data_IF_789649958673
#
_entry.id   IF_789649958673
#
_cell.length_a   1.000
_cell.length_b   1.000
_cell.length_c   1.000
_cell.angle_alpha   90.00
_cell.angle_beta   90.00
_cell.angle_gamma   90.00
#
_symmetry.space_group_name_H-M   'P 1'
#
loop_
_entity.id
_entity.type
_entity.pdbx_description
1 polymer ?
#
# COMPACT_ATOMS: atom_id res chain seq x y z
N UNK A 1 13.82 0.94 -1.23
CA UNK A 1 13.41 1.16 0.07
C UNK A 1 12.85 0.41 0.73
N UNK A 2 13.35 -0.70 1.56
CA UNK A 2 12.59 -1.47 1.98
C UNK A 2 11.98 -1.00 3.36
N UNK A 3 10.32 -1.28 3.11
CA UNK A 3 9.26 -0.43 4.47
C UNK A 3 9.65 -0.74 5.64
N UNK A 4 9.92 -0.05 6.43
CA UNK A 4 10.06 0.13 8.04
C UNK A 4 8.77 0.66 8.61
N UNK A 5 7.68 -0.20 9.19
CA UNK A 5 6.95 0.03 9.90
C UNK A 5 7.41 1.27 10.95
N UNK A 6 8.17 1.50 11.66
CA UNK A 6 8.31 2.16 12.52
C UNK A 6 8.78 3.50 12.21
N UNK A 7 9.68 3.62 10.93
CA UNK A 7 10.08 4.83 10.36
C UNK A 7 8.75 5.47 9.80
N UNK A 8 8.19 4.57 9.35
CA UNK A 8 6.58 4.70 8.85
C UNK A 8 5.81 5.28 9.82
N UNK A 9 5.55 4.65 10.95
CA UNK A 9 4.64 5.22 12.24
C UNK A 9 5.45 7.07 12.75
N UNK A 10 6.49 6.69 12.91
CA UNK A 10 6.94 8.25 12.99
C UNK A 10 6.77 9.09 11.63
N UNK A 11 6.67 8.83 10.73
CA UNK A 11 6.67 9.82 9.58
C UNK A 11 5.39 10.48 9.96
N UNK A 12 3.97 9.15 10.00
CA UNK A 12 3.01 10.08 10.17
C UNK A 12 2.86 11.02 11.33
N UNK A 13 3.15 10.30 12.54
CA UNK A 13 3.75 11.55 13.64
C UNK A 13 3.68 12.68 13.23
N UNK A 14 5.31 12.29 12.60
CA UNK A 14 5.43 13.96 12.27
C UNK A 14 4.91 14.88 11.43
N UNK A 15 3.80 13.85 10.56
CA UNK A 15 2.69 14.95 9.50
C UNK A 15 2.14 15.24 10.40
N UNK A 16 1.58 14.39 11.69
CA UNK A 16 0.27 15.04 12.56
C UNK A 16 0.70 16.44 13.56
N UNK A 17 2.23 16.29 13.98
CA UNK A 17 2.42 17.06 14.42
C UNK A 17 2.62 18.45 13.62
N UNK A 18 3.22 18.68 12.41
CA UNK A 18 3.74 19.86 11.61
C UNK A 18 2.52 19.99 11.22
N UNK A 19 1.20 19.26 11.00
CA UNK A 19 -0.21 20.06 10.53
C UNK A 19 -0.83 20.79 11.87
N UNK A 20 -0.45 20.16 13.26
CA UNK A 20 -0.72 21.08 14.80
C UNK A 20 -0.08 22.43 14.66
N UNK A 21 1.46 22.52 13.85
CA UNK A 21 2.43 23.43 13.55
C UNK A 21 1.57 24.37 12.66
N UNK A 22 1.57 24.06 11.94
CA UNK A 22 0.73 24.75 10.59
C UNK A 22 -0.27 25.76 10.70
N UNK A 23 -1.02 24.84 11.61
CA UNK A 23 -2.49 25.59 12.34
C UNK A 23 -2.06 26.52 13.19
N UNK A 24 -1.31 26.40 14.01
CA UNK A 24 -0.57 27.90 14.71
C UNK A 24 -0.25 29.04 13.80
N UNK A 25 1.06 28.05 12.97
CA UNK A 25 1.23 29.68 12.05
C UNK A 25 0.31 30.46 11.19
N UNK A 26 -0.89 29.36 10.53
CA UNK A 26 -2.01 30.38 10.08
C UNK A 26 -2.79 31.55 11.01
N UNK A 27 -2.85 31.03 12.32
CA UNK A 27 -3.65 31.72 13.57
C UNK A 27 -2.17 32.98 13.79
N UNK A 28 -1.41 32.62 13.71
CA UNK A 28 0.12 33.64 13.44
C UNK A 28 -0.03 34.73 12.49
N UNK A 29 -0.27 34.27 11.42
CA UNK A 29 -0.15 34.72 10.05
C UNK A 29 -1.61 35.95 10.09
N UNK A 30 -2.95 35.66 10.79
CA UNK A 30 -3.68 36.12 11.17
C UNK A 30 -3.19 37.65 12.01
N UNK A 31 -3.20 37.09 12.72
CA UNK A 31 -2.83 38.16 13.98
C UNK A 31 -1.90 39.31 13.73
N UNK A 32 -0.69 38.81 12.35
CA UNK A 32 0.32 39.93 11.60
C UNK A 32 -0.17 40.59 10.64
N UNK A 33 -0.95 39.82 10.07
CA UNK A 33 -1.87 40.48 9.23
C UNK A 33 -2.80 42.11 9.61
N UNK A 34 -3.51 41.77 10.77
CA UNK A 34 -4.11 42.83 11.51
C UNK A 34 -2.98 43.92 12.29
N UNK A 35 -2.12 43.73 12.78
CA UNK A 35 -1.15 44.13 13.31
C UNK A 35 -0.43 44.90 11.98
N UNK A 36 -0.08 44.38 10.98
CA UNK A 36 0.09 45.13 9.50
C UNK A 36 -0.61 46.18 9.15
N UNK A 37 -1.60 45.64 9.18
CA UNK A 37 -3.02 46.45 8.90
C UNK A 37 -3.54 48.29 9.90
N UNK A 38 -3.13 47.86 10.85
CA UNK A 38 -3.18 48.67 12.27
C UNK A 38 -2.04 49.56 11.81
N UNK A 39 -0.70 49.79 11.44
CA UNK A 39 -0.07 51.05 11.28
C UNK A 39 0.18 51.86 10.65
N UNK A 40 0.00 53.15 11.74
CA UNK A 40 -0.34 54.75 11.46
C UNK A 40 0.20 54.82 9.59
N UNK A 41 1.44 54.45 9.31
CA UNK A 41 1.23 55.55 8.06
C UNK A 41 1.06 54.01 6.93
N UNK A 42 0.07 53.12 7.25
CA UNK A 42 -0.47 52.22 5.80
C UNK A 42 -1.39 53.02 5.45
N UNK A 43 -1.60 52.97 4.27
CA UNK A 43 -2.59 53.70 3.26
C UNK A 43 -4.14 53.14 3.88
N UNK A 44 -5.11 53.45 3.75
CA UNK A 44 -6.47 52.78 4.07
C UNK A 44 -6.42 51.43 2.54
N UNK A 45 -6.45 51.68 1.45
CA UNK A 45 -6.14 50.80 0.43
C UNK A 45 -5.33 49.42 1.18
N UNK A 46 -4.67 49.75 1.20
CA UNK A 46 -3.25 49.00 1.64
C UNK A 46 -3.85 47.99 3.26
N UNK A 47 -3.91 48.97 3.96
CA UNK A 47 -4.60 47.70 5.20
C UNK A 47 -5.74 47.20 4.55
N UNK A 48 -6.45 47.21 3.66
CA UNK A 48 -7.61 46.42 3.32
C UNK A 48 -7.54 45.33 2.73
N UNK A 49 -6.17 45.47 1.72
CA UNK A 49 -5.37 44.64 0.85
C UNK A 49 -4.58 43.69 1.47
N UNK A 50 -4.07 43.90 2.41
CA UNK A 50 -3.34 43.14 3.45
C UNK A 50 -4.42 42.37 4.71
N UNK A 51 -5.50 42.88 5.03
CA UNK A 51 -6.69 41.88 6.10
C UNK A 51 -7.14 41.06 4.98
N UNK A 52 -7.51 41.25 3.80
CA UNK A 52 -8.20 40.10 2.60
C UNK A 52 -6.99 39.07 2.36
N UNK A 53 -5.79 39.69 2.07
CA UNK A 53 -4.74 38.67 2.12
C UNK A 53 -4.41 37.69 3.39
N UNK A 54 -4.71 38.09 4.75
CA UNK A 54 -4.86 37.61 5.72
C UNK A 54 -5.59 36.80 6.14
N UNK A 55 -6.64 36.77 5.76
CA UNK A 55 -8.05 35.82 5.65
C UNK A 55 -8.15 35.01 4.27
N UNK A 56 -7.39 35.27 3.37
CA UNK A 56 -7.59 34.32 2.31
C UNK A 56 -6.41 33.16 2.38
N UNK A 57 -5.67 33.71 2.67
CA UNK A 57 -4.30 32.83 2.99
C UNK A 57 -5.07 31.84 4.40
N UNK A 58 -5.32 32.12 5.34
CA UNK A 58 -6.05 31.21 6.31
C UNK A 58 -6.83 30.32 5.98
N UNK A 59 -8.07 31.09 5.43
CA UNK A 59 -8.68 30.16 4.46
C UNK A 59 -8.77 29.16 3.66
N UNK A 60 -7.44 29.14 2.85
CA UNK A 60 -6.61 28.39 1.90
C UNK A 60 -5.88 27.38 2.91
N UNK A 61 -4.98 27.93 3.85
CA UNK A 61 -4.28 26.68 4.77
C UNK A 61 -5.52 26.07 5.15
N UNK A 62 -6.76 26.33 5.90
CA UNK A 62 -7.64 25.38 6.50
C UNK A 62 -7.85 24.29 5.41
N UNK A 63 -8.59 24.92 4.68
CA UNK A 63 -8.97 23.70 3.22
C UNK A 63 -7.46 22.90 2.97
N UNK A 64 -6.42 23.62 2.89
CA UNK A 64 -5.40 22.32 3.00
C UNK A 64 -5.10 21.32 3.97
N UNK A 65 -4.82 22.25 5.23
CA UNK A 65 -5.09 21.41 6.63
C UNK A 65 -6.37 19.70 6.65
N UNK A 66 -7.63 20.50 5.96
CA UNK A 66 -8.80 19.40 5.92
C UNK A 66 -8.37 18.18 4.57
N UNK A 67 -7.53 18.98 3.80
CA UNK A 67 -7.14 17.68 2.62
C UNK A 67 -6.21 16.71 3.45
N UNK A 68 -4.78 17.63 3.93
CA UNK A 68 -4.68 16.03 4.92
C UNK A 68 -4.62 15.46 5.94
N UNK A 69 -6.08 15.73 6.41
CA UNK A 69 -6.65 15.28 7.46
C UNK A 69 -7.62 14.39 6.90
N UNK A 70 -7.99 14.49 5.74
CA UNK A 70 -8.40 13.53 4.80
C UNK A 70 -7.78 12.43 3.70
N UNK A 71 -6.44 12.96 3.73
CA UNK A 71 -5.67 12.09 3.19
C UNK A 71 -4.89 11.13 4.27
N UNK A 72 -4.67 11.48 5.43
CA UNK A 72 -4.46 10.73 6.72
C UNK A 72 -5.51 9.56 7.07
N UNK A 73 -6.88 9.58 6.18
CA UNK A 73 -7.84 8.35 6.98
C UNK A 73 -7.20 7.30 6.32
N UNK A 74 -6.67 7.43 5.20
CA UNK A 74 -5.62 6.19 4.76
C UNK A 74 -4.34 5.23 5.50
N UNK A 75 -4.10 6.28 6.59
CA UNK A 75 -2.87 6.12 7.17
C UNK A 75 -1.84 4.53 7.31
N UNK A 76 -3.42 3.69 8.10
CA UNK A 76 -2.39 2.20 8.14
C UNK A 76 -2.70 1.58 7.36
N UNK A 77 -3.36 1.86 5.90
CA UNK A 77 -3.19 0.99 4.99
C UNK A 77 -1.52 0.47 4.15
N UNK A 78 -0.87 1.31 4.32
CA UNK A 78 0.47 0.28 3.77
C UNK A 78 1.16 -0.62 5.14
N UNK A 79 0.96 -0.08 6.64
CA UNK A 79 0.93 -0.96 7.44
C UNK A 79 0.69 -2.52 7.24
N UNK A 80 -0.79 -2.30 7.01
CA UNK A 80 -2.12 -4.06 6.59
C UNK A 80 -0.82 -4.57 5.18
N UNK A 81 -0.73 -3.47 4.38
CA UNK A 81 -0.40 -4.27 2.99
C UNK A 81 1.06 -4.66 3.42
N UNK A 82 1.91 -4.16 4.33
CA UNK A 82 3.27 -4.95 4.93
C UNK A 82 3.29 -6.52 5.55
N UNK A 83 2.32 -5.66 6.27
CA UNK A 83 2.33 -7.25 7.28
C UNK A 83 0.89 -8.40 6.67
N UNK A 84 0.43 -8.46 5.78
CA UNK A 84 -0.08 -9.18 4.86
C UNK A 84 0.78 -9.56 3.69
N UNK A 85 1.66 -9.13 3.12
CA UNK A 85 2.58 -9.30 2.59
C UNK A 85 3.46 -10.47 2.75
N UNK A 86 3.91 -10.39 4.36
CA UNK A 86 4.42 -11.38 5.20
C UNK A 86 3.58 -12.34 5.54
N UNK A 87 2.33 -12.82 5.47
CA UNK A 87 1.36 -13.62 6.18
C UNK A 87 1.57 -14.74 4.61
N UNK A 88 1.47 -13.95 4.02
CA UNK A 88 1.37 -14.13 2.23
C UNK A 88 2.74 -15.35 2.25
N UNK A 89 3.71 -14.64 2.58
CA UNK A 89 4.96 -15.41 2.33
C UNK A 89 5.32 -16.69 3.51
N UNK A 90 4.51 -16.88 4.39
CA UNK A 90 4.97 -17.76 5.12
C UNK A 90 3.66 -19.06 4.49
N UNK A 91 2.33 -18.76 3.62
CA UNK A 91 1.50 -19.45 2.77
C UNK A 91 2.51 -19.69 1.71
N UNK A 92 3.35 -19.19 1.27
CA UNK A 92 3.82 -19.37 0.00
C UNK A 92 5.05 -20.80 0.43
N UNK A 93 5.75 -20.08 1.63
CA UNK A 93 6.70 -21.40 2.15
C UNK A 93 5.98 -22.94 2.17
N UNK A 94 5.07 -22.74 3.13
CA UNK A 94 3.87 -23.94 3.39
C UNK A 94 3.57 -24.50 1.84
N UNK A 95 3.23 -24.01 0.86
CA UNK A 95 2.92 -24.57 -0.60
C UNK A 95 4.11 -25.09 -1.03
N UNK A 96 5.15 -24.37 -0.98
CA UNK A 96 6.32 -24.75 -1.70
C UNK A 96 7.10 -25.92 -1.01
N UNK A 97 6.94 -26.38 0.31
CA UNK A 97 7.14 -27.22 1.42
C UNK A 97 6.44 -28.85 0.93
N UNK A 98 5.07 -28.75 0.48
CA UNK A 98 4.17 -29.53 0.26
C UNK A 98 4.71 -29.62 -0.89
N UNK A 99 5.05 -28.53 -2.19
CA UNK A 99 5.17 -29.49 -3.79
C UNK A 99 6.63 -30.03 -3.97
N UNK A 100 7.53 -29.93 -2.73
CA UNK A 100 8.80 -30.61 -2.84
C UNK A 100 8.18 -32.03 -1.90
N UNK A 101 7.59 -31.74 -0.61
CA UNK A 101 7.34 -32.87 -0.48
C UNK A 101 7.01 -33.98 -1.38
N UNK A 102 6.00 -33.91 -2.29
CA UNK A 102 5.37 -34.73 -2.76
C UNK A 102 6.29 -34.86 -4.67
N UNK A 103 7.77 -34.37 -4.56
CA UNK A 103 8.32 -34.92 -5.61
C UNK A 103 8.59 -36.18 -5.69
N UNK A 104 9.18 -36.92 -6.68
CA UNK A 104 9.88 -38.14 -6.93
C UNK A 104 10.87 -38.75 -6.13
N UNK A 105 11.67 -37.60 -5.50
CA UNK A 105 12.80 -37.96 -4.69
C UNK A 105 12.61 -37.74 -2.98
N UNK A 106 11.54 -37.30 -2.44
CA UNK A 106 10.77 -37.85 -1.23
C UNK A 106 9.70 -38.39 -0.95
N UNK A 107 9.19 -38.65 -2.08
CA UNK A 107 8.10 -40.09 -1.98
C UNK A 107 9.11 -41.24 -2.60
N UNK A 108 9.67 -41.88 -1.62
CA UNK A 108 10.31 -42.89 -1.58
C UNK A 108 8.91 -43.70 -1.44
N UNK A 109 8.60 -44.26 -2.08
CA UNK A 109 7.92 -45.39 -2.35
C UNK A 109 7.64 -46.50 -2.81
N UNK A 110 8.61 -47.42 -1.77
CA UNK A 110 9.21 -48.34 -2.34
C UNK A 110 8.17 -49.33 -2.38
N UNK A 111 7.85 -50.20 -3.37
CA UNK A 111 7.05 -51.73 -3.61
C UNK A 111 7.38 -52.79 -2.25
N UNK A 112 8.40 -52.61 -1.64
CA UNK A 112 7.99 -53.56 -0.22
C UNK A 112 7.19 -53.30 0.94
N UNK A 113 6.57 -51.87 0.84
CA UNK A 113 5.97 -50.87 1.82
C UNK A 113 4.79 -51.02 1.47
N UNK A 114 4.57 -50.64 -0.09
CA UNK A 114 2.88 -50.55 -0.61
C UNK A 114 3.41 -50.68 -1.96
N UNK A 115 2.16 -51.73 -2.14
CA UNK A 115 2.34 -52.30 -4.25
C UNK A 115 0.81 -52.26 -4.62
N UNK A 116 0.83 -52.31 -5.74
CA UNK A 116 -0.76 -52.36 -6.23
C UNK A 116 -1.09 -51.61 -7.06
N UNK A 117 -2.39 -51.24 -7.82
CA UNK A 117 -3.01 -50.92 -8.71
C UNK A 117 -3.23 -49.20 -7.89
N UNK A 118 -3.93 -49.30 -6.84
CA UNK A 118 -3.87 -47.93 -6.18
C UNK A 118 -2.47 -47.46 -5.52
N UNK A 119 -1.18 -47.56 -5.66
CA UNK A 119 -0.23 -47.59 -5.52
C UNK A 119 0.03 -46.49 -6.74
N UNK A 120 -0.03 -47.00 -7.83
CA UNK A 120 0.18 -46.09 -9.40
C UNK A 120 -0.62 -45.48 -9.39
N UNK A 121 -1.69 -45.28 -9.50
CA UNK A 121 -2.76 -44.32 -9.43
C UNK A 121 -2.36 -43.71 -8.97
N UNK A 122 -1.69 -43.13 -7.55
CA UNK A 122 -1.00 -42.22 -6.45
C UNK A 122 0.16 -41.82 -7.11
N UNK A 123 0.84 -42.07 -6.60
CA UNK A 123 1.91 -42.03 -8.12
C UNK A 123 2.07 -41.41 -9.24
N UNK A 124 1.34 -42.15 -10.21
CA UNK A 124 1.18 -41.20 -11.49
C UNK A 124 0.10 -39.79 -11.28
N UNK A 125 -0.18 -40.01 -9.85
CA UNK A 125 -1.31 -38.18 -9.71
C UNK A 125 -0.31 -37.08 -8.68
N UNK A 126 0.78 -38.02 -8.90
CA UNK A 126 1.85 -37.02 -7.47
C UNK A 126 2.25 -35.67 -7.67
N UNK A 127 2.67 -35.76 -9.43
CA UNK A 127 3.35 -35.03 -10.20
C UNK A 127 2.50 -33.33 -10.08
N UNK A 128 1.31 -33.72 -10.85
CA UNK A 128 0.15 -32.93 -10.66
C UNK A 128 0.04 -32.03 -9.06
N UNK A 129 -0.14 -32.84 -8.20
CA UNK A 129 -0.29 -32.35 -6.93
C UNK A 129 0.71 -31.23 -6.58
N UNK A 130 1.96 -31.97 -6.82
CA UNK A 130 3.10 -30.75 -6.95
C UNK A 130 2.98 -29.60 -7.62
N UNK A 131 2.82 -29.63 -8.63
CA UNK A 131 2.47 -28.91 -9.26
C UNK A 131 1.34 -27.95 -8.83
N UNK A 132 0.55 -28.44 -8.85
CA UNK A 132 -0.51 -27.76 -8.33
C UNK A 132 -0.36 -27.02 -6.82
N UNK A 133 0.46 -27.46 -6.33
CA UNK A 133 1.35 -27.10 -4.92
C UNK A 133 2.18 -25.66 -5.22
N UNK A 134 2.94 -25.70 -5.84
CA UNK A 134 3.75 -25.02 -6.38
C UNK A 134 3.35 -23.71 -6.80
N UNK A 135 2.05 -23.75 -7.89
CA UNK A 135 1.43 -22.56 -8.34
C UNK A 135 0.81 -21.87 -6.94
N UNK A 136 0.18 -22.07 -5.86
CA UNK A 136 -0.20 -21.80 -4.94
C UNK A 136 0.67 -21.27 -4.51
N UNK A 137 2.18 -21.41 -4.50
CA UNK A 137 2.91 -20.88 -3.66
C UNK A 137 3.80 -19.77 -5.03
N UNK A 138 3.47 -19.95 -6.31
CA UNK A 138 3.72 -18.58 -7.60
C UNK A 138 2.70 -18.06 -6.70
N UNK A 139 1.47 -17.49 -6.78
CA UNK A 139 0.51 -16.80 -6.29
C UNK A 139 0.54 -15.88 -5.04
N UNK A 140 0.88 -16.65 -3.87
CA UNK A 140 1.16 -16.38 -2.80
C UNK A 140 2.47 -15.58 -2.66
N UNK A 141 3.50 -15.90 -3.26
CA UNK A 141 4.73 -15.00 -3.62
C UNK A 141 4.64 -13.58 -4.29
N UNK A 142 3.97 -13.72 -5.85
CA UNK A 142 2.75 -12.79 -6.50
C UNK A 142 2.76 -11.91 -5.13
N UNK A 143 1.76 -12.25 -4.77
CA UNK A 143 0.36 -11.47 -3.70
C UNK A 143 1.48 -10.42 -2.70
N UNK A 144 2.67 -11.34 -1.89
CA UNK A 144 3.46 -10.77 -0.93
C UNK A 144 3.82 -9.45 -1.72
N UNK A 145 4.71 -10.09 -3.41
CA UNK A 145 5.82 -8.80 -3.61
C UNK A 145 4.58 -7.35 -4.27
N UNK A 146 3.22 -7.98 -4.51
CA UNK A 146 2.53 -6.89 -4.65
C UNK A 146 1.96 -5.60 -3.63
N UNK A 147 1.85 -6.70 -2.57
CA UNK A 147 1.22 -6.23 -1.12
C UNK A 147 2.73 -4.99 -0.94
N UNK A 148 3.77 -5.69 -0.40
CA UNK A 148 5.21 -4.81 0.21
C UNK A 148 5.38 -3.60 -0.97
N UNK A 149 5.38 -3.60 -2.67
CA UNK A 149 5.30 -2.92 -3.40
C UNK A 149 4.67 -1.35 -3.25
N UNK A 150 3.18 -2.05 -3.18
CA UNK A 150 2.01 -1.19 -2.09
C UNK A 150 2.34 -0.22 -1.03
N UNK A 151 2.84 -1.24 -0.18
CA UNK A 151 3.44 -0.55 1.09
C UNK A 151 4.15 0.88 0.97
N UNK A 152 5.52 0.14 0.07
CA UNK A 152 6.50 0.89 -0.27
C UNK A 152 5.93 2.64 -0.89
N UNK A 153 5.38 2.51 -1.79
CA UNK A 153 4.58 3.21 -2.15
C UNK A 153 3.55 4.13 -2.03
N UNK A 154 3.57 3.59 -1.14
CA UNK A 154 2.06 3.90 0.39
C UNK A 154 2.98 5.22 1.18
N UNK A 155 4.12 4.64 1.62
CA UNK A 155 5.45 5.38 2.73
C UNK A 155 5.69 6.66 1.81
N UNK A 156 5.96 6.21 0.42
CA UNK A 156 6.56 7.50 -0.28
C UNK A 156 5.23 8.42 -0.52
N UNK A 157 4.43 8.10 -0.50
CA UNK A 157 3.60 8.92 -1.04
C UNK A 157 3.16 10.11 0.53
N UNK A 158 3.05 9.14 1.99
CA UNK A 158 3.33 10.42 2.98
C UNK A 158 4.59 11.02 3.06
N UNK A 159 5.86 10.46 2.08
CA UNK A 159 7.31 10.82 3.08
C UNK A 159 6.80 12.65 1.94
N UNK A 160 6.13 12.05 0.83
CA UNK A 160 5.97 13.58 -0.43
C UNK A 160 4.99 14.51 0.45
N UNK A 161 3.83 14.10 1.33
CA UNK A 161 3.52 15.25 2.07
C UNK A 161 3.57 15.35 2.85
N UNK A 162 4.87 14.86 3.82
CA UNK A 162 5.66 15.99 5.38
C UNK A 162 6.27 16.78 4.78
N UNK A 163 7.17 16.52 3.36
CA UNK A 163 7.89 17.54 2.48
C UNK A 163 7.12 18.58 2.09
N UNK A 164 5.77 18.18 1.55
CA UNK A 164 4.97 19.23 1.38
C UNK A 164 4.90 20.45 2.18
N UNK A 165 4.05 19.85 3.61
CA UNK A 165 3.85 20.50 4.60
C UNK A 165 4.61 20.82 5.49
N UNK A 166 5.86 20.93 5.08
CA UNK A 166 7.09 21.14 6.08
C UNK A 166 7.16 22.63 5.11
N UNK A 167 6.96 22.51 3.35
CA UNK A 167 7.19 23.64 2.99
C UNK A 167 6.27 24.89 2.95
N UNK A 168 4.95 24.57 3.21
CA UNK A 168 3.59 25.40 3.76
C UNK A 168 4.13 26.01 4.84
N UNK A 169 4.66 25.07 5.93
CA UNK A 169 4.97 25.84 7.53
C UNK A 169 6.11 26.74 6.92
N UNK A 170 6.84 26.64 6.15
CA UNK A 170 8.46 27.39 6.18
C UNK A 170 7.50 28.92 5.46
N UNK A 171 6.88 28.73 4.53
CA UNK A 171 6.20 29.99 3.61
C UNK A 171 5.09 30.47 4.42
N UNK A 172 4.85 30.28 5.14
CA UNK A 172 3.65 30.87 6.07
C UNK A 172 4.98 31.30 7.33
N UNK A 173 5.91 31.14 7.76
CA UNK A 173 6.94 31.70 8.85
C UNK A 173 7.66 32.82 8.46
N UNK A 174 7.65 32.66 6.78
CA UNK A 174 8.07 34.00 6.00
C UNK A 174 7.17 34.84 5.96
N UNK A 175 6.22 34.74 5.12
CA UNK A 175 4.95 35.46 5.35
C UNK A 175 4.93 36.43 6.56
N UNK A 176 4.55 35.85 7.71
CA UNK A 176 4.67 36.65 9.00
C UNK A 176 6.08 37.50 9.13
N UNK A 177 7.19 36.92 9.10
CA UNK A 177 8.38 37.54 9.21
C UNK A 177 8.00 39.16 8.45
N UNK A 178 7.71 38.70 7.16
CA UNK A 178 7.28 39.83 6.03
C UNK A 178 6.26 40.51 6.81
N UNK A 179 5.30 40.46 7.32
CA UNK A 179 4.24 41.07 7.52
C UNK A 179 4.95 41.87 8.55
N UNK A 180 5.88 41.40 9.60
CA UNK A 180 5.76 41.85 10.83
C UNK A 180 7.20 43.09 10.85
N UNK A 181 8.47 43.06 9.61
CA UNK A 181 9.46 43.78 9.16
C UNK A 181 9.12 45.11 9.19
N UNK A 182 9.80 45.76 9.40
CA UNK A 182 9.31 47.45 9.55
C UNK A 182 9.73 48.35 8.11
N UNK A 183 9.87 47.20 6.94
CA UNK A 183 10.30 47.75 5.76
C UNK A 183 9.30 46.88 4.95
N UNK A 184 8.04 47.37 5.25
CA UNK A 184 6.89 46.48 4.65
C UNK A 184 6.51 46.72 3.21
N UNK A 185 6.66 45.51 2.77
CA UNK A 185 6.64 45.51 1.00
C UNK A 185 4.84 44.78 0.65
N UNK A 186 4.03 45.01 0.62
CA UNK A 186 2.91 44.44 0.67
C UNK A 186 2.65 43.36 -0.87
N UNK A 187 3.21 43.88 -1.58
CA UNK A 187 3.73 43.10 -3.37
C UNK A 187 4.84 41.88 -2.72
N UNK A 188 6.17 42.08 -2.31
CA UNK A 188 6.59 40.87 -1.77
C UNK A 188 5.64 39.83 -0.83
N UNK A 189 4.91 40.43 0.06
CA UNK A 189 3.98 39.56 0.68
C UNK A 189 3.10 39.09 0.16
N UNK A 190 2.37 39.68 -1.19
CA UNK A 190 1.42 38.76 -2.19
C UNK A 190 2.03 37.93 -2.58
N UNK A 191 3.71 38.54 -3.23
CA UNK A 191 4.18 37.05 -3.96
C UNK A 191 4.91 35.79 -3.11
N UNK A 192 5.63 35.74 -1.97
CA UNK A 192 5.51 35.24 -1.16
C UNK A 192 4.34 33.87 -0.85
N UNK A 193 2.92 34.92 -0.62
CA UNK A 193 2.01 34.35 -0.32
C UNK A 193 1.59 33.06 -1.40
N UNK A 194 1.56 33.96 -2.60
CA UNK A 194 0.97 33.48 -3.55
C UNK A 194 1.67 32.49 -4.41
N UNK A 195 3.13 32.77 -4.42
CA UNK A 195 4.36 32.09 -5.32
C UNK A 195 4.72 30.61 -4.22
N UNK A 196 4.85 30.95 -3.11
CA UNK A 196 5.27 29.92 -2.31
C UNK A 196 4.82 29.41 -1.34
N UNK A 197 3.64 30.02 -0.85
CA UNK A 197 2.88 29.45 0.15
C UNK A 197 1.27 28.10 -0.42
N UNK A 198 0.87 28.86 -1.50
CA UNK A 198 0.03 27.97 -1.84
C UNK A 198 -0.49 28.04 -3.01
N UNK A 199 0.88 27.71 -4.04
CA UNK A 199 0.62 27.64 -5.27
C UNK A 199 0.28 26.58 -5.98
N UNK A 200 -0.07 26.70 -7.08
CA UNK A 200 -0.79 25.46 -7.79
C UNK A 200 0.55 24.06 -8.30
N UNK A 201 1.46 24.39 -7.70
CA UNK A 201 2.73 23.34 -7.91
C UNK A 201 2.55 22.79 -6.30
N UNK A 202 1.98 22.93 -5.50
CA UNK A 202 2.17 22.15 -4.44
C UNK A 202 0.78 21.22 -4.46
N UNK A 203 -0.49 22.37 -4.88
CA UNK A 203 -1.16 20.80 -4.91
C UNK A 203 -1.69 19.83 -6.22
N UNK A 204 -0.64 20.67 -7.36
CA UNK A 204 -0.25 19.39 -8.40
C UNK A 204 0.71 18.24 -7.86
N UNK A 205 1.97 18.60 -7.06
CA UNK A 205 2.53 17.71 -6.85
C UNK A 205 2.18 16.56 -5.42
N UNK A 206 0.88 17.13 -4.80
CA UNK A 206 0.28 15.89 -4.36
C UNK A 206 -0.49 15.26 -5.00
N UNK A 207 -1.57 15.64 -5.80
CA UNK A 207 -2.30 14.84 -7.00
C UNK A 207 -1.51 14.43 -7.65
N UNK A 208 -0.31 14.73 -8.65
CA UNK A 208 0.54 13.57 -8.98
C UNK A 208 0.99 12.18 -8.33
N UNK A 209 1.34 13.06 -7.12
CA UNK A 209 1.88 11.87 -6.01
C UNK A 209 0.68 10.45 -5.58
N UNK A 210 -0.50 11.25 -5.48
CA UNK A 210 -2.16 10.32 -4.97
C UNK A 210 -2.57 9.27 -6.42
N UNK A 211 -1.82 10.19 -7.35
CA UNK A 211 -2.47 9.33 -8.88
C UNK A 211 -1.34 8.30 -9.45
N UNK A 212 -0.32 8.31 -8.74
CA UNK A 212 0.80 7.79 -9.08
C UNK A 212 0.45 6.78 -7.59
N UNK A 213 0.37 6.90 -6.49
CA UNK A 213 -0.21 5.60 -5.51
C UNK A 213 -1.12 4.84 -5.74
N UNK A 214 -2.07 5.44 -6.62
CA UNK A 214 -3.14 4.26 -6.74
C UNK A 214 -3.09 4.07 -8.28
N UNK A 215 -2.59 4.62 -9.04
CA UNK A 215 -1.86 3.45 -10.12
C UNK A 215 -1.50 2.74 -9.78
N UNK A 216 0.00 2.37 -9.03
CA UNK A 216 0.60 1.71 -8.15
C UNK A 216 -0.36 0.41 -7.74
N UNK A 217 -1.42 0.68 -7.21
CA UNK A 217 -2.37 -0.32 -6.74
C UNK A 217 -3.11 -0.62 -8.01
N UNK A 218 -3.53 -0.07 -9.11
CA UNK A 218 -4.25 -0.44 -10.10
C UNK A 218 -3.49 -1.39 -10.58
N UNK A 219 -2.31 -1.37 -10.97
CA UNK A 219 -1.74 -2.38 -11.39
C UNK A 219 -1.20 -4.13 -10.63
N UNK A 220 -0.60 -3.48 -9.43
CA UNK A 220 -1.38 -4.94 -8.37
C UNK A 220 -2.16 -5.42 -8.65
N UNK A 221 -3.47 -5.03 -8.50
CA UNK A 221 -4.53 -5.61 -8.50
C UNK A 221 -4.94 -6.59 -10.01
N UNK A 222 -4.63 -5.85 -11.16
CA UNK A 222 -4.50 -6.16 -12.24
C UNK A 222 -3.39 -7.45 -12.71
N UNK A 223 -2.16 -7.14 -11.88
CA UNK A 223 -1.60 -8.70 -12.26
C UNK A 223 -2.01 -9.98 -11.05
N UNK A 224 -2.54 -9.37 -10.11
CA UNK A 224 -2.93 -10.55 -9.23
C UNK A 224 -4.47 -11.18 -9.55
N UNK A 225 -4.90 -10.30 -10.63
CA UNK A 225 -6.33 -10.79 -10.86
C UNK A 225 -5.43 -12.20 -12.14
N UNK A 226 -4.36 -11.56 -12.91
CA UNK A 226 -4.30 -12.65 -13.90
C UNK A 226 -3.80 -13.84 -13.30
N UNK A 227 -3.15 -13.49 -12.34
CA UNK A 227 -2.29 -15.00 -11.61
C UNK A 227 -3.46 -15.85 -10.80
N UNK A 228 -4.55 -14.75 -10.69
CA UNK A 228 -5.58 -15.75 -9.91
C UNK A 228 -6.53 -16.52 -10.83
N UNK A 229 -6.41 -15.99 -12.08
CA UNK A 229 -7.24 -16.86 -13.36
C UNK A 229 -6.39 -17.49 -13.76
N UNK A 230 -5.24 -17.87 -13.40
CA UNK A 230 -4.18 -18.87 -14.25
C UNK A 230 -4.79 -20.08 -13.97
N UNK A 231 -5.11 -21.20 -14.88
CA UNK A 231 -6.07 -23.09 -14.22
C UNK A 231 -4.69 -23.86 -14.53
N UNK A 232 -3.58 -22.93 -15.28
CA UNK A 232 -2.65 -24.13 -15.88
C UNK A 232 -2.36 -25.52 -15.11
N UNK A 233 -2.45 -25.43 -13.93
CA UNK A 233 -2.01 -25.83 -12.86
C UNK A 233 -3.32 -26.89 -12.03
N UNK A 234 -4.53 -26.54 -12.11
CA UNK A 234 -5.88 -26.66 -12.01
C UNK A 234 -6.76 -27.03 -13.06
N UNK A 235 -6.46 -28.43 -13.99
CA UNK A 235 -7.08 -28.93 -14.62
C UNK A 235 -8.81 -28.93 -14.16
N UNK A 236 -9.97 -28.37 -15.53
CA UNK A 236 -11.31 -28.21 -14.86
C UNK A 236 -11.40 -27.02 -13.85
N UNK A 237 -10.18 -26.38 -13.77
CA UNK A 237 -10.68 -24.95 -12.39
C UNK A 237 -10.43 -26.05 -10.91
N UNK A 238 -10.02 -27.65 -10.78
CA UNK A 238 -10.12 -28.35 -9.77
C UNK A 238 -9.12 -28.56 -9.39
N UNK A 239 -8.77 -28.85 -8.18
CA UNK A 239 -7.57 -29.28 -7.59
C UNK A 239 -7.16 -30.71 -8.43
N UNK A 240 -6.19 -31.62 -8.91
CA UNK A 240 -6.00 -32.38 -9.53
C UNK A 240 -6.32 -34.10 -9.11
N UNK A 241 -7.24 -34.47 -9.47
CA UNK A 241 -7.73 -36.20 -8.54
C UNK A 241 -6.71 -36.74 -9.08
N UNK A 242 -6.26 -37.74 -8.41
CA UNK A 242 -5.79 -39.44 -8.51
C UNK A 242 -7.31 -40.07 -8.98
N UNK A 243 -6.80 -40.44 -10.56
CA UNK A 243 -8.09 -40.39 -11.75
C UNK A 243 -8.33 -42.54 -10.94
N UNK A 244 -9.49 -42.80 -9.61
CA UNK A 244 -10.20 -43.69 -9.70
C UNK A 244 -10.84 -43.94 -10.39
N UNK A 245 -11.80 -43.27 -11.14
CA UNK A 245 -12.94 -43.22 -12.73
C UNK A 245 -12.39 -43.85 -13.57
N UNK A 246 -11.03 -44.40 -13.54
CA UNK A 246 -10.31 -45.69 -14.40
C UNK A 246 -10.42 -46.86 -13.75
N UNK A 247 -10.57 -47.16 -12.95
CA UNK A 247 -10.66 -48.22 -12.07
C UNK A 247 -12.24 -48.22 -11.42
N UNK A 248 -12.55 -49.73 -12.56
CA UNK A 248 -14.32 -50.14 -12.33
C UNK A 248 -14.82 -50.53 -10.67
N UNK A 249 -13.42 -51.54 -10.11
CA UNK A 249 -14.18 -51.42 -8.52
C UNK A 249 -12.67 -50.69 -8.05
N UNK A 250 -13.51 -50.40 -6.67
CA UNK A 250 -12.85 -49.60 -5.59
C UNK A 250 -13.93 -50.45 -4.37
N UNK A 251 -14.43 -51.44 -4.38
CA UNK A 251 -15.33 -52.10 -3.35
C UNK A 251 -15.36 -53.38 -2.96
N UNK A 252 -14.43 -53.44 -1.64
CA UNK A 252 -14.20 -55.38 -1.07
C UNK A 252 -15.54 -55.99 -1.08
N UNK A 253 -16.79 -55.43 -0.99
CA UNK A 253 -17.69 -55.89 -0.32
C UNK A 253 -18.30 -57.03 -1.62
N UNK A 254 -18.70 -56.83 -2.46
CA UNK A 254 -19.00 -57.31 -3.91
C UNK A 254 -18.13 -58.35 -4.21
N UNK A 255 -16.89 -58.61 -3.72
CA UNK A 255 -16.61 -60.03 -3.83
C UNK A 255 -15.77 -60.59 -5.18
N UNK A 256 -15.30 -59.27 -5.87
CA UNK A 256 -14.74 -59.47 -6.77
C UNK A 256 -13.59 -58.66 -7.27
N UNK A 257 -12.89 -57.96 -5.48
CA UNK A 257 -11.84 -57.19 -5.84
C UNK A 257 -10.53 -57.87 -5.51
N UNK A 258 -10.33 -58.15 -6.98
CA UNK A 258 -8.96 -58.98 -7.31
C UNK A 258 -7.26 -58.33 -6.66
N UNK A 259 -7.79 -57.46 -6.04
CA UNK A 259 -7.03 -56.43 -5.68
C UNK A 259 -7.00 -56.68 -3.63
N UNK A 260 -7.73 -57.52 -3.57
CA UNK A 260 -7.91 -57.46 -2.09
C UNK A 260 -6.69 -58.52 -1.56
N UNK A 261 -6.11 -58.95 -0.38
CA UNK A 261 -4.86 -59.43 -0.17
C UNK A 261 -6.03 -61.07 0.30
N UNK A 262 -5.17 -61.91 -0.60
CA UNK A 262 -5.87 -63.16 -0.90
C UNK A 262 -5.57 -63.98 1.01
N UNK A 263 -6.78 -64.35 1.88
CA UNK A 263 -6.81 -64.37 3.05
C UNK A 263 -6.16 -65.92 2.90
N UNK A 264 -5.53 -65.81 4.00
CA UNK A 264 -4.83 -67.06 4.59
C UNK A 264 -6.14 -67.90 5.28
#
# INVERSE_FOLDING_TARGET
MDFNRAQYEALIADIRAGLADFDRQLGALSAASVAAAGRWYMPAHVSDAVLTMGRESVSAGKRIKDLYLDLLQGELAPIFMFVDAWNWMDVRGTATGVSSALTAQHLVVDDSDWSGKARDAYVGSVEGHSKAAAQIGSIASSTAVNLLTCAAAGAAFYGTLAVVLAKLILATSVAIAALGSAVFSWAGVALIIGEAGYSTAVIATAIATLTAFLSAQATAMILLRGEAVDSSSFPGGTWPRANSSAFSDATVTDGDADWSLAQE
#
